data_IF_789390225283
#
_entry.id   IF_789390225283
#
_cell.length_a   1.000
_cell.length_b   1.000
_cell.length_c   1.000
_cell.angle_alpha   90.00
_cell.angle_beta   90.00
_cell.angle_gamma   90.00
#
_symmetry.space_group_name_H-M   'P 1'
#
loop_
_entity.id
_entity.type
_entity.pdbx_description
1 polymer ?
#
# COMPACT_ATOMS: atom_id res chain seq x y z
N UNK A 1 9.43 39.12 -11.48
CA UNK A 1 8.87 38.49 -10.36
C UNK A 1 7.98 36.93 -10.56
N UNK A 2 7.58 37.04 -11.76
CA UNK A 2 6.75 35.76 -12.45
C UNK A 2 7.40 34.93 -12.70
N UNK A 3 8.46 34.75 -13.72
CA UNK A 3 9.29 34.02 -14.02
C UNK A 3 9.51 33.11 -12.88
N UNK A 4 9.76 33.68 -11.62
CA UNK A 4 10.39 32.18 -10.72
C UNK A 4 9.17 31.85 -9.93
N UNK A 5 8.40 32.38 -9.61
CA UNK A 5 6.43 31.68 -9.22
C UNK A 5 6.60 30.74 -10.61
N UNK A 6 6.73 30.52 -11.29
CA UNK A 6 6.20 30.12 -12.92
C UNK A 6 7.30 28.48 -12.38
N UNK A 7 8.66 28.66 -12.24
CA UNK A 7 9.70 27.81 -12.18
C UNK A 7 9.43 26.85 -10.39
N UNK A 8 9.08 27.37 -9.96
CA UNK A 8 8.58 26.56 -8.46
C UNK A 8 7.72 26.24 -8.66
N UNK A 9 6.31 26.76 -9.17
CA UNK A 9 5.13 25.95 -9.73
C UNK A 9 5.74 24.82 -10.27
N UNK A 10 6.08 25.10 -11.58
CA UNK A 10 6.67 23.69 -12.59
C UNK A 10 7.27 22.68 -11.50
N UNK A 11 8.16 22.97 -11.13
CA UNK A 11 8.97 21.95 -10.05
C UNK A 11 8.15 21.33 -8.90
N UNK A 12 7.20 21.56 -8.29
CA UNK A 12 6.44 21.35 -7.60
C UNK A 12 5.10 20.45 -8.31
N UNK A 13 4.41 20.77 -9.23
CA UNK A 13 3.71 20.23 -9.86
C UNK A 13 4.50 18.56 -10.70
N UNK A 14 5.73 18.84 -10.94
CA UNK A 14 6.24 17.54 -11.41
C UNK A 14 6.78 16.28 -10.16
N UNK A 15 7.11 17.27 -8.97
CA UNK A 15 7.51 16.46 -7.91
C UNK A 15 6.23 15.66 -7.56
N UNK A 16 5.16 16.82 -7.49
CA UNK A 16 3.55 15.97 -6.75
C UNK A 16 3.74 14.49 -8.12
N UNK A 17 3.56 15.06 -9.46
CA UNK A 17 3.31 13.96 -10.27
C UNK A 17 4.33 12.78 -10.15
N UNK A 18 5.45 12.91 -9.95
CA UNK A 18 6.63 11.50 -9.71
C UNK A 18 6.07 11.34 -8.15
N UNK A 19 6.02 11.84 -7.15
CA UNK A 19 5.23 10.50 -6.24
C UNK A 19 4.46 10.15 -6.61
N UNK A 20 2.87 10.76 -7.02
CA UNK A 20 2.27 10.08 -7.38
C UNK A 20 1.91 8.83 -8.36
N UNK A 21 3.27 8.67 -9.24
CA UNK A 21 3.64 7.59 -10.00
C UNK A 21 4.37 6.42 -9.31
N UNK A 22 5.46 7.07 -8.36
CA UNK A 22 5.88 6.31 -7.40
C UNK A 22 4.83 5.35 -6.46
N UNK A 23 3.59 6.35 -5.68
CA UNK A 23 2.76 5.64 -5.00
C UNK A 23 2.26 4.53 -5.82
N UNK A 24 1.35 4.65 -6.83
CA UNK A 24 0.65 4.07 -7.78
C UNK A 24 1.56 2.54 -8.16
N UNK A 25 2.59 3.08 -8.20
CA UNK A 25 3.87 1.98 -8.92
C UNK A 25 4.10 0.94 -7.64
N UNK A 26 5.05 1.55 -6.52
CA UNK A 26 4.76 0.66 -4.98
C UNK A 26 3.64 -0.12 -4.78
N UNK A 27 2.16 0.56 -4.36
CA UNK A 27 0.73 0.23 -4.44
C UNK A 27 0.50 -1.36 -5.34
N UNK A 28 0.88 -0.70 -6.36
CA UNK A 28 0.43 -1.66 -7.32
C UNK A 28 1.42 -3.10 -6.94
N UNK A 29 2.72 -3.02 -7.40
CA UNK A 29 3.49 -3.95 -7.62
C UNK A 29 3.11 -4.89 -5.88
N UNK A 30 2.85 -3.76 -4.65
CA UNK A 30 2.37 -5.03 -3.63
C UNK A 30 1.48 -5.40 -3.37
N UNK A 31 0.25 -4.48 -4.24
CA UNK A 31 -0.61 -5.54 -4.19
C UNK A 31 -0.85 -6.78 -5.82
N UNK A 32 0.21 -6.65 -6.38
CA UNK A 32 0.39 -7.36 -7.33
C UNK A 32 1.30 -8.62 -6.93
N UNK A 33 1.76 -8.82 -5.49
CA UNK A 33 2.64 -9.83 -5.14
C UNK A 33 1.49 -10.97 -4.70
N UNK A 34 1.66 -12.21 -4.94
CA UNK A 34 1.23 -13.60 -5.11
C UNK A 34 1.18 -13.80 -3.14
N UNK A 35 0.30 -13.19 -1.86
CA UNK A 35 0.27 -13.76 -1.01
C UNK A 35 -0.32 -12.42 -0.15
N UNK A 36 -1.20 -13.40 1.04
CA UNK A 36 -1.67 -12.47 1.77
C UNK A 36 -0.57 -12.16 2.60
N UNK A 37 -1.03 -10.60 3.48
CA UNK A 37 -0.59 -10.22 4.28
C UNK A 37 -0.18 -10.90 5.59
N UNK A 38 -1.21 -11.69 5.66
CA UNK A 38 -1.06 -12.92 6.76
C UNK A 38 -0.38 -13.76 6.07
N UNK A 39 -0.05 -14.35 5.27
CA UNK A 39 0.88 -15.70 4.67
C UNK A 39 2.05 -14.83 5.14
N UNK A 40 2.48 -13.91 4.62
CA UNK A 40 4.01 -13.79 4.29
C UNK A 40 4.20 -13.20 6.05
N UNK A 41 3.23 -12.70 6.61
CA UNK A 41 3.68 -12.30 8.17
C UNK A 41 4.08 -13.72 8.76
N UNK A 42 3.48 -14.85 8.44
CA UNK A 42 3.45 -16.51 9.13
C UNK A 42 4.59 -17.14 8.38
N UNK A 43 5.01 -16.69 7.20
CA UNK A 43 5.82 -17.59 6.69
C UNK A 43 5.85 -18.71 6.25
N UNK A 44 6.91 -19.64 5.97
CA UNK A 44 7.30 -21.04 5.99
C UNK A 44 6.20 -21.87 7.11
N UNK A 45 5.60 -21.16 8.13
CA UNK A 45 4.80 -22.04 9.18
C UNK A 45 3.47 -21.90 8.88
N UNK A 46 3.12 -20.77 7.76
CA UNK A 46 2.00 -20.54 7.04
C UNK A 46 0.70 -21.64 7.66
N UNK A 47 0.04 -22.88 8.67
CA UNK A 47 -0.77 -23.54 8.61
C UNK A 47 -2.04 -22.68 8.28
N UNK A 48 -2.99 -22.62 7.74
CA UNK A 48 -4.57 -22.68 7.54
C UNK A 48 -5.07 -22.41 8.59
N UNK A 49 -4.75 -23.37 9.92
CA UNK A 49 -5.31 -22.57 10.93
C UNK A 49 -4.30 -21.47 11.64
N UNK A 50 -3.33 -21.42 11.71
CA UNK A 50 -2.19 -20.06 12.17
C UNK A 50 -2.92 -19.14 11.65
N UNK A 51 -3.11 -19.18 10.19
CA UNK A 51 -3.71 -17.83 9.23
C UNK A 51 -4.85 -17.52 9.76
N UNK A 52 -5.78 -18.50 10.02
CA UNK A 52 -7.09 -18.05 10.60
C UNK A 52 -7.24 -17.40 11.85
N UNK A 53 -6.15 -17.92 12.45
CA UNK A 53 -6.11 -17.63 14.17
C UNK A 53 -5.96 -15.88 14.33
N UNK A 54 -5.09 -15.87 13.28
CA UNK A 54 -4.07 -14.66 12.79
C UNK A 54 -5.00 -13.21 12.97
N UNK A 55 -5.79 -14.14 11.34
CA UNK A 55 -6.95 -12.94 10.72
C UNK A 55 -8.25 -12.53 12.04
N UNK A 56 -8.55 -13.82 12.91
CA UNK A 56 -9.21 -13.14 13.53
C UNK A 56 -8.84 -12.39 14.81
N UNK A 57 -7.78 -12.71 15.03
CA UNK A 57 -6.71 -11.74 16.14
C UNK A 57 -6.83 -10.41 15.89
N UNK A 58 -6.59 -9.91 14.71
CA UNK A 58 -5.64 -9.31 13.90
C UNK A 58 -7.39 -8.24 13.47
N UNK A 59 -8.73 -9.24 13.87
CA UNK A 59 -9.54 -8.07 12.89
C UNK A 59 -9.84 -8.38 11.59
N UNK A 60 -9.03 -9.08 10.72
CA UNK A 60 -8.61 -8.66 9.01
C UNK A 60 -9.91 -9.60 8.65
N UNK A 61 -11.11 -10.38 8.95
CA UNK A 61 -11.37 -11.22 8.48
C UNK A 61 -13.31 -10.32 8.76
N UNK A 62 -12.66 -9.48 9.38
CA UNK A 62 -14.20 -7.88 9.75
C UNK A 62 -14.46 -7.28 7.92
N UNK A 63 -15.62 -7.35 7.84
CA UNK A 63 -15.92 -6.65 6.62
C UNK A 63 -15.27 -5.12 6.47
N UNK A 64 -14.95 -4.70 5.81
CA UNK A 64 -14.55 -3.21 5.63
C UNK A 64 -15.82 -2.26 5.61
N UNK A 65 -16.75 -2.60 5.25
CA UNK A 65 -18.34 -2.35 5.45
C UNK A 65 -19.14 -2.52 6.81
N UNK A 66 -18.06 -3.38 8.11
CA UNK A 66 -19.16 -3.39 9.14
C UNK A 66 -18.33 -2.63 10.33
N UNK A 67 -17.41 -1.82 9.82
CA UNK A 67 -16.49 -0.78 10.67
C UNK A 67 -17.35 0.89 10.66
#
# INVERSE_FOLDING_TARGET
MGSVTRIILQRLVLGLLTLLVVSLVIFTAVNLLPGDFAEAVLGQGATPEAVASIRRDLGLDQNFAVR
#
